data_IF_065208800607
#
_entry.id   IF_065208800607
#
_cell.length_a   1.000
_cell.length_b   1.000
_cell.length_c   1.000
_cell.angle_alpha   90.00
_cell.angle_beta   90.00
_cell.angle_gamma   90.00
#
_symmetry.space_group_name_H-M   'P 1'
#
loop_
_entity.id
_entity.type
_entity.pdbx_description
1 polymer ?
#
# COMPACT_ATOMS: atom_id res chain seq x y z
N UNK A 1 -3.49 41.84 -9.49
CA UNK A 1 -3.70 39.98 -8.87
C UNK A 1 -4.41 39.55 -9.97
N UNK A 2 -3.51 38.97 -11.08
CA UNK A 2 -4.42 38.65 -12.42
C UNK A 2 -5.04 36.82 -11.84
N UNK A 3 -6.66 37.05 -12.18
CA UNK A 3 -7.66 36.15 -12.21
C UNK A 3 -7.17 35.06 -13.50
N UNK A 4 -6.55 33.78 -13.61
CA UNK A 4 -6.55 32.93 -14.97
C UNK A 4 -7.97 33.07 -15.49
N UNK A 5 -7.82 34.04 -16.67
CA UNK A 5 -9.04 33.40 -17.41
C UNK A 5 -9.27 32.02 -18.15
N UNK A 6 -9.96 31.17 -17.64
CA UNK A 6 -9.97 29.84 -18.03
C UNK A 6 -11.68 30.08 -19.37
N UNK A 7 -10.91 29.37 -20.31
CA UNK A 7 -11.77 29.94 -21.44
C UNK A 7 -13.22 28.22 -21.16
N UNK A 8 -14.80 28.93 -21.57
CA UNK A 8 -16.00 28.73 -21.15
C UNK A 8 -16.33 27.30 -21.33
N UNK A 9 -15.27 26.95 -22.59
CA UNK A 9 -15.19 25.46 -23.30
C UNK A 9 -14.20 24.26 -22.36
N UNK A 10 -13.69 24.73 -21.44
CA UNK A 10 -12.71 23.90 -20.65
C UNK A 10 -13.64 23.22 -19.56
N UNK A 11 -14.71 24.71 -18.98
CA UNK A 11 -15.58 24.19 -17.82
C UNK A 11 -16.61 23.04 -18.21
N UNK A 12 -16.49 23.00 -19.72
CA UNK A 12 -17.62 22.01 -20.15
C UNK A 12 -17.35 20.29 -20.72
N UNK A 13 -15.76 20.33 -20.83
CA UNK A 13 -15.44 19.06 -21.14
C UNK A 13 -15.60 17.83 -20.04
N UNK A 14 -16.49 17.09 -20.79
CA UNK A 14 -16.76 15.55 -20.26
C UNK A 14 -16.08 14.38 -20.91
N UNK A 15 -15.36 13.98 -20.37
CA UNK A 15 -14.67 12.93 -20.48
C UNK A 15 -15.78 11.25 -20.61
N UNK A 16 -15.84 11.52 -22.03
CA UNK A 16 -16.50 9.95 -22.45
C UNK A 16 -15.36 9.08 -22.44
N UNK A 17 -15.09 8.48 -20.96
CA UNK A 17 -14.20 7.56 -21.02
C UNK A 17 -15.17 6.43 -20.33
N UNK A 18 -15.46 5.29 -21.05
CA UNK A 18 -16.10 4.03 -20.33
C UNK A 18 -14.57 3.28 -19.48
N UNK A 19 -15.01 3.66 -18.20
CA UNK A 19 -13.74 2.61 -17.38
C UNK A 19 -15.10 1.85 -16.39
N UNK A 20 -16.03 1.34 -16.73
CA UNK A 20 -16.54 0.34 -16.13
C UNK A 20 -16.44 -1.02 -16.12
N UNK A 21 -15.72 -1.09 -17.28
CA UNK A 21 -15.47 -2.51 -17.30
C UNK A 21 -13.94 -2.97 -16.86
N UNK A 22 -13.27 -1.97 -16.75
CA UNK A 22 -11.64 -2.12 -15.67
C UNK A 22 -12.31 -1.92 -14.31
N UNK A 23 -13.02 -1.48 -13.48
CA UNK A 23 -13.56 -0.92 -12.10
C UNK A 23 -14.18 -2.38 -12.01
N UNK A 24 -15.20 -3.11 -12.85
CA UNK A 24 -16.05 -4.21 -12.76
C UNK A 24 -14.42 -5.40 -12.51
N UNK A 25 -14.06 -5.27 -13.21
CA UNK A 25 -12.74 -6.17 -12.89
C UNK A 25 -11.79 -6.12 -11.66
N UNK A 26 -11.47 -5.00 -11.84
CA UNK A 26 -10.87 -4.69 -10.20
C UNK A 26 -11.36 -5.06 -9.07
N UNK A 27 -12.85 -4.76 -9.19
CA UNK A 27 -13.45 -5.21 -8.14
C UNK A 27 -13.53 -6.84 -7.67
N UNK A 28 -14.07 -7.41 -8.69
CA UNK A 28 -13.70 -9.24 -8.67
C UNK A 28 -12.61 -9.84 -8.34
N UNK A 29 -11.52 -9.07 -8.49
CA UNK A 29 -9.85 -9.15 -8.23
C UNK A 29 -9.91 -8.87 -7.04
N UNK A 30 -10.14 -7.79 -6.32
CA UNK A 30 -10.50 -7.54 -5.58
C UNK A 30 -11.27 -8.15 -4.38
N UNK A 31 -12.73 -8.56 -4.56
CA UNK A 31 -13.17 -10.21 -4.02
C UNK A 31 -12.67 -11.21 -3.73
N UNK A 32 -11.80 -11.51 -5.14
CA UNK A 32 -11.24 -12.82 -5.36
C UNK A 32 -9.92 -13.08 -4.15
N UNK A 33 -9.25 -11.43 -3.95
CA UNK A 33 -7.77 -11.47 -3.68
C UNK A 33 -7.59 -10.82 -2.42
N UNK A 34 -8.57 -10.42 -1.43
CA UNK A 34 -8.86 -9.43 -0.49
C UNK A 34 -7.18 -8.78 -0.09
N UNK A 35 -6.20 -9.45 0.07
CA UNK A 35 -4.73 -9.31 0.74
C UNK A 35 -4.26 -8.24 -0.29
N UNK A 36 -4.05 -8.56 -1.61
CA UNK A 36 -3.82 -8.39 -2.85
C UNK A 36 -3.05 -6.95 -3.15
N UNK A 37 -2.12 -6.08 -3.17
CA UNK A 37 -1.86 -4.70 -3.08
C UNK A 37 -2.39 -4.31 -5.33
N UNK A 38 -2.21 -3.73 -5.42
CA UNK A 38 -2.24 -2.99 -6.48
C UNK A 38 -1.23 -3.61 -7.62
N UNK A 39 -0.32 -3.98 -7.51
CA UNK A 39 0.85 -4.06 -8.33
C UNK A 39 0.05 -5.58 -8.43
N UNK A 40 -0.38 -6.57 -7.95
CA UNK A 40 -0.32 -7.64 -8.15
C UNK A 40 -1.84 -7.90 -8.76
N UNK A 41 -2.59 -6.74 -8.20
CA UNK A 41 -4.21 -6.67 -9.16
C UNK A 41 -3.31 -6.29 -10.45
N UNK A 42 -2.74 -5.57 -10.79
CA UNK A 42 -1.91 -4.81 -11.91
C UNK A 42 -1.48 -6.09 -12.71
N UNK A 43 -0.72 -6.90 -12.51
CA UNK A 43 0.06 -8.00 -12.85
C UNK A 43 -1.16 -8.99 -13.08
N UNK A 44 -2.18 -9.40 -12.59
CA UNK A 44 -3.65 -10.49 -13.23
C UNK A 44 -3.87 -9.79 -14.29
N UNK A 45 -4.44 -8.38 -14.10
CA UNK A 45 -5.26 -7.66 -15.55
C UNK A 45 -4.56 -7.89 -17.19
N UNK A 46 -3.08 -7.87 -16.34
CA UNK A 46 -2.04 -7.87 -17.67
C UNK A 46 -2.08 -9.25 -18.64
N UNK A 47 -2.20 -10.14 -17.23
CA UNK A 47 -1.70 -11.82 -17.61
C UNK A 47 -2.97 -11.75 -18.29
N UNK A 48 -4.32 -11.73 -17.88
CA UNK A 48 -5.61 -11.58 -18.53
C UNK A 48 -6.09 -11.30 -19.85
N UNK A 49 -4.78 -10.85 -21.00
CA UNK A 49 -4.73 -10.30 -22.31
C UNK A 49 -5.18 -8.75 -22.00
N UNK A 50 -5.20 -7.94 -20.94
CA UNK A 50 -5.63 -6.45 -20.93
C UNK A 50 -4.81 -5.85 -20.78
N UNK A 51 -4.14 -5.16 -21.71
CA UNK A 51 -3.09 -4.02 -21.63
C UNK A 51 -3.80 -2.51 -21.07
N UNK A 52 -3.62 -2.16 -19.98
CA UNK A 52 -4.08 -1.10 -19.55
C UNK A 52 -2.84 -0.30 -19.22
N UNK A 53 -3.03 1.27 -18.87
CA UNK A 53 -1.53 1.58 -18.58
C UNK A 53 -1.81 1.92 -16.80
N UNK A 54 -0.80 1.10 -16.40
CA UNK A 54 -0.61 1.24 -15.16
C UNK A 54 -1.22 2.76 -13.76
N UNK A 55 -0.80 3.62 -15.06
CA UNK A 55 -1.29 5.14 -14.46
C UNK A 55 -2.51 4.88 -14.15
N UNK A 56 -3.48 5.06 -15.20
CA UNK A 56 -5.09 4.64 -15.51
C UNK A 56 -5.86 3.70 -14.20
N UNK A 57 -5.22 2.76 -14.27
CA UNK A 57 -5.44 1.45 -13.53
C UNK A 57 -5.40 2.13 -12.25
N UNK A 58 -4.23 2.13 -11.99
CA UNK A 58 -4.12 3.16 -10.18
C UNK A 58 -5.08 4.31 -9.75
N UNK A 59 -5.43 5.41 -10.82
CA UNK A 59 -6.27 6.10 -10.40
C UNK A 59 -7.49 5.82 -10.36
N UNK A 60 -7.96 4.49 -10.41
CA UNK A 60 -9.43 3.68 -10.72
C UNK A 60 -9.11 3.46 -9.54
N UNK A 61 -8.32 2.19 -9.15
CA UNK A 61 -8.25 1.93 -7.46
C UNK A 61 -7.96 2.52 -6.61
N UNK A 62 -7.50 4.08 -6.63
CA UNK A 62 -7.28 4.50 -5.82
C UNK A 62 -8.71 5.48 -5.48
N UNK A 63 -10.07 5.55 -7.05
CA UNK A 63 -11.14 5.71 -6.71
C UNK A 63 -11.93 5.29 -5.89
N UNK A 64 -11.78 3.84 -6.00
CA UNK A 64 -12.34 2.70 -5.71
C UNK A 64 -12.21 2.77 -4.14
N UNK A 65 -11.53 3.09 -3.35
CA UNK A 65 -11.11 2.67 -2.09
C UNK A 65 -10.49 1.47 -2.08
N UNK A 66 -10.06 0.41 -2.51
CA UNK A 66 -9.59 -0.63 -2.87
C UNK A 66 -7.62 -0.11 -2.19
N UNK A 67 -7.31 0.53 -1.78
CA UNK A 67 -6.15 0.46 -1.43
C UNK A 67 -6.16 0.07 0.09
N UNK A 68 -5.44 -1.71 0.20
CA UNK A 68 -5.15 -1.85 1.43
C UNK A 68 -4.63 -1.20 2.00
N UNK A 69 -4.95 -0.52 3.67
CA UNK A 69 -4.58 -0.09 4.90
C UNK A 69 -3.53 -1.01 5.03
N UNK A 70 -2.36 -1.00 4.91
CA UNK A 70 -0.83 -1.53 6.22
C UNK A 70 -1.53 -1.63 7.70
N UNK A 71 -1.46 -2.76 7.73
CA UNK A 71 -1.62 -2.66 9.40
C UNK A 71 -0.12 -2.92 9.54
N UNK A 72 -0.12 -1.54 11.30
CA UNK A 72 1.10 -0.63 11.04
C UNK A 72 1.27 -2.03 12.50
N UNK A 73 2.59 -2.35 12.59
CA UNK A 73 2.91 -3.20 14.18
C UNK A 73 2.10 -2.22 14.98
N UNK A 74 1.61 -2.93 15.75
CA UNK A 74 1.19 -2.40 17.29
C UNK A 74 1.99 -2.48 18.08
N UNK A 75 2.53 -1.83 18.81
CA UNK A 75 3.76 -1.48 19.93
C UNK A 75 3.26 -2.34 21.35
N UNK A 76 4.04 -3.51 21.15
CA UNK A 76 3.69 -4.39 21.93
C UNK A 76 4.07 -3.61 23.38
N UNK A 77 3.57 -4.01 24.51
CA UNK A 77 3.59 -3.24 26.09
C UNK A 77 5.17 -3.50 26.08
N UNK A 78 5.64 -2.31 27.17
CA UNK A 78 7.32 -2.06 26.74
C UNK A 78 7.49 -3.65 28.07
N UNK A 79 8.65 -4.24 27.19
CA UNK A 79 8.86 -5.61 28.34
C UNK A 79 8.92 -5.08 29.62
N UNK A 80 9.14 -5.35 30.99
CA UNK A 80 9.38 -5.61 32.46
C UNK A 80 10.81 -5.54 32.12
N UNK A 81 12.07 -4.78 32.30
CA UNK A 81 13.13 -5.09 32.23
C UNK A 81 13.47 -5.65 33.54
N UNK A 82 13.90 -7.07 33.71
CA UNK A 82 14.11 -7.73 34.75
C UNK A 82 15.61 -7.13 35.30
N UNK A 83 16.01 -6.79 35.96
CA UNK A 83 17.24 -6.10 36.14
C UNK A 83 18.09 -7.38 36.05
N UNK A 84 19.72 -6.84 35.85
CA UNK A 84 20.74 -7.59 35.38
C UNK A 84 21.17 -8.54 36.89
N UNK A 85 21.00 -9.50 36.59
CA UNK A 85 21.57 -10.73 38.00
C UNK A 85 23.71 -10.75 37.77
N UNK A 86 23.70 -9.69 39.14
CA UNK A 86 25.07 -9.23 39.29
C UNK A 86 25.37 -11.04 40.25
N UNK A 87 26.74 -11.61 39.59
CA UNK A 87 27.59 -12.54 39.97
C UNK A 87 28.18 -12.24 41.12
N UNK A 88 27.72 -13.46 42.59
CA UNK A 88 28.36 -13.18 43.85
C UNK A 88 30.29 -13.33 43.93
N UNK A 89 30.42 -13.64 42.87
CA UNK A 89 31.85 -14.30 42.40
C UNK A 89 32.63 -14.19 41.36
N UNK A 90 33.69 -13.61 41.66
CA UNK A 90 34.70 -13.44 40.18
C UNK A 90 34.18 -14.52 39.29
N UNK A 91 34.30 -14.34 37.78
CA UNK A 91 34.49 -15.67 36.63
C UNK A 91 33.28 -16.22 36.57
N UNK A 92 31.98 -16.12 37.84
CA UNK A 92 30.79 -16.78 37.52
C UNK A 92 30.09 -16.68 36.21
N UNK A 93 29.95 -15.47 35.48
CA UNK A 93 29.61 -15.27 34.16
C UNK A 93 30.35 -14.69 33.02
N UNK A 94 30.70 -15.16 31.91
CA UNK A 94 31.17 -14.65 31.10
C UNK A 94 30.11 -14.38 29.45
N UNK A 95 30.36 -12.93 28.63
CA UNK A 95 29.96 -12.25 27.80
C UNK A 95 30.89 -12.44 27.18
N UNK A 96 30.83 -12.84 25.71
CA UNK A 96 31.85 -12.06 24.18
C UNK A 96 30.81 -12.06 23.35
N UNK A 97 30.78 -11.23 22.50
CA UNK A 97 29.94 -10.25 21.56
C UNK A 97 31.18 -10.14 20.70
N UNK A 98 30.67 -10.29 19.54
CA UNK A 98 31.67 -9.88 18.07
C UNK A 98 31.18 -9.07 17.72
N UNK A 99 31.87 -7.63 16.99
CA UNK A 99 31.74 -6.76 16.55
C UNK A 99 32.48 -7.31 14.95
N UNK A 100 31.13 -6.99 13.59
CA UNK A 100 31.26 -7.14 12.38
C UNK A 100 31.21 -5.88 11.65
#
# INVERSE_FOLDING_TARGET
MSINKTNRSSLRYQSIKNDGYIMERLEELAKQNPVEGFWKCYGRIRNSGTIVNHKKLHRLYKKMGLPLRRKIKKRLPARVKEPLAVPAYFTQTWSIDFYE
#
